data_IF_979751564992
#
_entry.id   IF_979751564992
#
_cell.length_a   1.000
_cell.length_b   1.000
_cell.length_c   1.000
_cell.angle_alpha   90.00
_cell.angle_beta   90.00
_cell.angle_gamma   90.00
#
_symmetry.space_group_name_H-M   'P 1'
#
loop_
_entity.id
_entity.type
_entity.pdbx_description
1 polymer ?
#
# COMPACT_ATOMS: atom_id res chain seq x y z
N UNK A 1 -6.36 20.44 -11.50
CA UNK A 1 -6.70 20.52 -10.62
C UNK A 1 -7.21 18.87 -10.58
N UNK A 2 -7.18 17.93 -9.36
CA UNK A 2 -7.87 16.64 -9.32
C UNK A 2 -9.02 16.53 -9.92
N UNK A 3 -10.20 17.48 -10.59
CA UNK A 3 -10.95 17.14 -11.19
C UNK A 3 -10.64 17.20 -12.22
N UNK A 4 -9.45 17.89 -13.03
CA UNK A 4 -8.84 17.94 -14.36
C UNK A 4 -8.44 16.77 -14.78
N UNK A 5 -7.62 15.80 -13.75
CA UNK A 5 -6.75 14.55 -13.75
C UNK A 5 -7.56 12.90 -13.79
N UNK A 6 -8.92 13.75 -13.22
CA UNK A 6 -10.01 12.24 -13.08
C UNK A 6 -10.92 12.52 -14.18
N UNK A 7 -10.76 13.77 -15.27
CA UNK A 7 -11.21 13.73 -16.49
C UNK A 7 -10.56 12.87 -17.69
N UNK A 8 -9.09 13.06 -17.52
CA UNK A 8 -7.96 12.88 -18.36
C UNK A 8 -7.73 11.69 -18.44
N UNK A 9 -7.75 10.89 -17.02
CA UNK A 9 -8.10 9.46 -17.27
C UNK A 9 -9.44 8.70 -17.37
N UNK A 10 -10.23 9.47 -17.36
CA UNK A 10 -11.84 8.92 -17.94
C UNK A 10 -12.18 8.99 -19.41
N UNK A 11 -11.31 10.22 -20.42
CA UNK A 11 -11.21 9.65 -21.50
C UNK A 11 -10.31 8.69 -21.91
N UNK A 12 -9.26 8.20 -21.17
CA UNK A 12 -8.89 7.28 -21.80
C UNK A 12 -9.42 5.63 -21.65
N UNK A 13 -10.38 5.53 -20.83
CA UNK A 13 -11.13 4.44 -20.50
C UNK A 13 -10.70 3.67 -19.28
N UNK A 14 -10.07 4.21 -18.93
CA UNK A 14 -9.04 3.48 -17.30
C UNK A 14 -10.38 4.24 -16.15
N UNK A 15 -10.81 3.09 -15.68
CA UNK A 15 -11.97 2.88 -15.08
C UNK A 15 -10.43 3.73 -13.29
N UNK A 16 -10.61 4.57 -13.01
CA UNK A 16 -10.09 5.17 -11.74
C UNK A 16 -10.80 5.92 -11.05
N UNK A 17 -11.25 4.81 -9.70
CA UNK A 17 -11.77 5.68 -8.80
C UNK A 17 -11.31 6.44 -7.85
N UNK A 18 -12.11 7.44 -7.67
CA UNK A 18 -11.52 9.18 -7.22
C UNK A 18 -10.37 8.69 -5.96
N UNK A 19 -10.82 7.66 -5.01
CA UNK A 19 -10.21 6.97 -3.62
C UNK A 19 -8.90 7.14 -3.84
N UNK A 20 -8.29 6.98 -5.21
CA UNK A 20 -7.25 6.14 -5.68
C UNK A 20 -5.82 7.36 -6.07
N UNK A 21 -6.44 8.66 -5.79
CA UNK A 21 -5.75 10.19 -6.42
C UNK A 21 -5.33 10.63 -5.04
N UNK A 22 -3.80 10.24 -4.61
CA UNK A 22 -3.12 11.31 -3.66
C UNK A 22 -2.34 11.88 -4.12
N UNK A 23 -2.61 13.53 -3.95
CA UNK A 23 -1.75 14.75 -4.45
C UNK A 23 -0.18 14.09 -3.75
N UNK A 24 0.79 14.51 -4.26
CA UNK A 24 2.47 13.77 -3.40
C UNK A 24 3.32 14.93 -4.02
N UNK A 25 4.07 15.28 -3.19
CA UNK A 25 4.96 16.45 -3.42
C UNK A 25 4.79 17.57 -2.17
N UNK A 26 6.12 18.29 -2.09
CA UNK A 26 6.84 19.32 -1.18
C UNK A 26 5.77 20.37 -1.43
N UNK A 27 5.44 21.09 -3.22
CA UNK A 27 4.35 21.70 -3.07
C UNK A 27 3.33 21.37 -3.85
N UNK A 28 2.66 20.61 -3.41
CA UNK A 28 1.56 19.86 -3.84
C UNK A 28 0.89 19.53 -5.73
N UNK A 29 2.41 19.96 -6.44
CA UNK A 29 2.30 19.45 -7.52
C UNK A 29 2.26 18.33 -8.59
N UNK A 30 2.50 17.27 -7.38
CA UNK A 30 2.33 15.78 -8.02
C UNK A 30 1.04 14.86 -7.84
N UNK A 31 0.71 13.96 -8.30
CA UNK A 31 -0.60 13.35 -8.29
C UNK A 31 0.39 11.86 -8.48
N UNK A 32 -0.12 11.14 -6.90
CA UNK A 32 0.15 9.41 -7.31
C UNK A 32 -1.56 8.80 -7.55
N UNK A 33 -1.48 7.60 -8.55
CA UNK A 33 -2.95 7.11 -9.21
C UNK A 33 -2.44 6.04 -8.84
N UNK A 34 -3.46 5.04 -8.20
CA UNK A 34 -3.13 3.86 -8.44
C UNK A 34 -4.41 3.24 -9.08
N UNK A 35 -3.83 2.68 -9.74
CA UNK A 35 -4.95 1.31 -10.63
C UNK A 35 -5.38 0.00 -10.38
N UNK A 36 -6.43 -0.46 -10.00
CA UNK A 36 -6.45 -1.33 -9.57
C UNK A 36 -6.32 -3.08 -10.49
N UNK A 37 -5.90 -2.63 -11.83
CA UNK A 37 -5.64 -3.36 -13.02
C UNK A 37 -3.66 -2.90 -13.26
N UNK A 38 -3.42 -4.20 -13.74
CA UNK A 38 -2.19 -3.66 -14.57
C UNK A 38 -2.30 -3.13 -15.66
N UNK A 39 -1.79 -1.96 -16.33
CA UNK A 39 -1.87 -1.35 -17.34
C UNK A 39 -1.20 -2.13 -18.37
N UNK A 40 -1.75 -2.52 -19.54
CA UNK A 40 -0.58 -3.00 -20.61
C UNK A 40 0.57 -1.83 -21.16
N UNK A 41 1.27 -2.60 -21.15
CA UNK A 41 3.05 -1.60 -22.57
C UNK A 41 1.66 -0.81 -23.16
N UNK A 42 1.08 -0.97 -24.39
CA UNK A 42 0.40 0.11 -24.86
C UNK A 42 -0.47 0.56 -24.24
N UNK A 43 -1.04 0.28 -23.35
CA UNK A 43 -1.85 1.49 -22.68
C UNK A 43 -0.43 3.14 -21.81
N UNK A 44 0.34 2.02 -21.33
CA UNK A 44 1.35 2.82 -20.82
C UNK A 44 1.93 3.57 -21.39
N UNK A 45 2.11 3.41 -23.18
CA UNK A 45 3.13 4.19 -24.04
C UNK A 45 1.76 5.28 -24.34
N UNK A 46 0.68 5.35 -24.44
CA UNK A 46 -0.37 5.94 -24.41
C UNK A 46 -0.39 7.11 -23.70
N UNK A 47 -0.64 6.64 -22.28
CA UNK A 47 -0.37 7.36 -21.41
C UNK A 47 0.82 8.48 -21.28
N UNK A 48 1.69 7.76 -21.13
CA UNK A 48 3.32 8.56 -21.43
C UNK A 48 3.22 9.85 -22.41
N UNK A 49 2.80 9.15 -23.35
CA UNK A 49 2.35 10.19 -24.47
C UNK A 49 1.51 11.22 -24.96
N UNK A 50 0.46 11.10 -23.93
CA UNK A 50 -0.46 12.41 -23.85
C UNK A 50 -0.08 13.21 -22.53
N UNK A 51 0.43 12.37 -21.70
CA UNK A 51 0.93 13.27 -20.53
C UNK A 51 2.27 14.24 -21.05
N UNK A 52 3.32 13.96 -21.47
CA UNK A 52 4.03 14.39 -22.37
C UNK A 52 3.71 15.51 -23.04
N UNK A 53 2.84 15.56 -24.29
CA UNK A 53 2.64 16.18 -24.56
C UNK A 53 1.82 17.57 -24.06
N UNK A 54 0.64 17.14 -22.92
CA UNK A 54 0.18 18.17 -22.27
C UNK A 54 0.87 18.65 -21.13
N UNK A 55 1.54 18.48 -20.71
CA UNK A 55 2.34 18.46 -19.04
C UNK A 55 3.83 18.90 -19.30
N UNK A 56 4.60 18.22 -20.71
CA UNK A 56 5.68 18.38 -20.77
C UNK A 56 7.00 17.23 -19.66
N UNK A 57 6.06 16.81 -18.74
CA UNK A 57 6.56 15.96 -18.06
C UNK A 57 6.76 14.11 -17.88
N UNK A 58 7.09 14.08 -18.00
CA UNK A 58 7.58 12.04 -17.80
C UNK A 58 6.93 11.40 -16.87
N UNK A 59 5.62 10.68 -17.05
CA UNK A 59 5.16 10.28 -15.47
C UNK A 59 5.86 9.00 -15.73
N UNK A 60 6.56 8.36 -13.70
CA UNK A 60 7.26 7.23 -13.60
C UNK A 60 5.90 5.99 -13.35
N UNK A 61 5.77 5.04 -14.28
CA UNK A 61 5.19 3.89 -13.91
C UNK A 61 5.33 3.20 -13.55
N UNK A 62 5.69 2.68 -11.90
CA UNK A 62 5.73 1.39 -11.42
C UNK A 62 4.49 0.20 -11.49
N UNK A 63 4.60 -0.76 -12.13
CA UNK A 63 3.89 -1.76 -11.94
C UNK A 63 3.98 -2.89 -11.30
N UNK A 64 3.41 -3.20 -10.18
CA UNK A 64 3.47 -4.40 -9.51
C UNK A 64 2.53 -5.53 -10.21
N UNK A 65 3.13 -6.85 -10.24
CA UNK A 65 2.65 -7.81 -11.23
C UNK A 65 1.80 -8.66 -9.72
N UNK A 66 0.80 -8.42 -10.12
CA UNK A 66 -0.58 -9.52 -9.03
C UNK A 66 -0.23 -10.55 -8.56
N UNK A 67 0.96 -11.58 -9.23
CA UNK A 67 1.32 -12.59 -8.50
C UNK A 67 2.28 -12.78 -7.90
N UNK A 68 3.11 -11.54 -7.84
CA UNK A 68 4.41 -11.26 -7.28
C UNK A 68 4.23 -10.81 -5.67
N UNK A 69 3.05 -9.71 -5.53
CA UNK A 69 2.26 -9.45 -4.68
C UNK A 69 1.76 -10.33 -3.73
N UNK A 70 0.78 -11.27 -4.50
CA UNK A 70 0.45 -12.88 -3.71
C UNK A 70 1.41 -13.66 -3.28
N UNK A 71 2.76 -13.68 -3.74
CA UNK A 71 3.47 -15.09 -3.27
C UNK A 71 4.20 -13.71 -2.21
N UNK A 72 4.49 -12.15 -2.40
CA UNK A 72 5.05 -11.99 -1.13
C UNK A 72 4.24 -11.78 -0.12
N UNK A 73 2.86 -11.31 -0.21
CA UNK A 73 1.91 -11.66 1.03
C UNK A 73 2.01 -12.97 1.67
N UNK A 74 1.62 -14.08 0.94
CA UNK A 74 2.03 -15.44 1.45
C UNK A 74 3.00 -16.08 2.20
N UNK A 75 4.05 -15.49 1.87
CA UNK A 75 5.96 -15.85 2.57
C UNK A 75 5.78 -14.68 3.91
N UNK A 76 4.96 -13.71 3.73
CA UNK A 76 4.92 -12.40 4.60
C UNK A 76 4.02 -13.32 5.65
N UNK A 77 2.75 -13.77 5.10
CA UNK A 77 1.78 -14.75 6.69
C UNK A 77 2.94 -15.65 7.02
N UNK A 78 3.57 -16.53 6.34
CA UNK A 78 4.20 -17.74 6.77
C UNK A 78 5.35 -17.30 7.64
N UNK A 79 5.80 -16.08 7.33
CA UNK A 79 7.05 -15.53 8.12
C UNK A 79 6.96 -15.11 9.31
N UNK A 80 5.60 -14.22 9.37
CA UNK A 80 5.04 -14.41 10.23
C UNK A 80 4.44 -15.21 11.77
N UNK A 81 3.81 -16.00 10.78
CA UNK A 81 3.18 -17.43 11.94
C UNK A 81 5.11 -17.70 12.52
N UNK A 82 5.60 -18.62 11.59
CA UNK A 82 6.66 -19.39 12.23
C UNK A 82 7.54 -18.08 13.59
N UNK A 83 7.79 -17.04 13.18
CA UNK A 83 8.68 -16.10 14.08
C UNK A 83 7.02 -15.70 15.25
N UNK A 84 6.24 -15.70 15.65
CA UNK A 84 5.34 -15.98 16.85
C UNK A 84 5.16 -17.19 17.45
N UNK A 85 5.41 -18.34 16.73
CA UNK A 85 5.47 -19.77 16.90
C UNK A 85 6.64 -19.66 18.12
N UNK A 86 8.08 -19.08 17.27
CA UNK A 86 9.45 -19.37 18.22
C UNK A 86 9.03 -18.28 19.57
N UNK A 87 8.60 -16.86 19.09
CA UNK A 87 8.28 -16.37 19.76
C UNK A 87 7.75 -16.57 21.89
N UNK A 88 6.42 -17.10 21.03
CA UNK A 88 5.41 -17.87 22.56
C UNK A 88 6.36 -18.89 22.71
N UNK A 89 6.92 -19.97 21.93
CA UNK A 89 7.50 -21.08 22.31
C UNK A 89 8.66 -20.36 23.92
N UNK A 90 9.86 -19.33 23.88
CA UNK A 90 10.53 -18.99 24.30
C UNK A 90 10.34 -18.64 25.31
N UNK A 91 9.01 -17.11 24.97
CA UNK A 91 7.95 -16.67 26.08
C UNK A 91 8.10 -17.98 27.55
N UNK A 92 7.24 -18.36 27.03
CA UNK A 92 6.83 -20.04 27.31
C UNK A 92 7.65 -20.92 28.32
N UNK A 93 8.76 -20.33 27.70
CA UNK A 93 9.92 -21.60 28.62
C UNK A 93 11.18 -20.06 29.50
N UNK A 94 11.25 -19.18 29.22
CA UNK A 94 11.65 -18.18 29.82
C UNK A 94 10.54 -17.81 31.36
N UNK A 95 9.54 -17.36 31.16
CA UNK A 95 8.49 -16.53 32.18
C UNK A 95 7.38 -17.26 32.81
N UNK A 96 7.55 -17.22 33.92
CA UNK A 96 6.14 -17.94 34.28
C UNK A 96 4.83 -16.91 33.67
N UNK A 97 3.51 -17.91 33.42
CA UNK A 97 2.23 -18.35 32.67
C UNK A 97 1.89 -16.83 33.00
N UNK A 98 1.91 -15.75 34.03
CA UNK A 98 1.38 -14.47 34.26
C UNK A 98 2.20 -13.50 33.37
N UNK A 99 3.46 -13.57 33.16
CA UNK A 99 4.41 -12.79 33.24
C UNK A 99 3.83 -12.69 31.27
N UNK A 100 3.70 -13.87 30.74
CA UNK A 100 3.41 -14.01 29.39
C UNK A 100 1.68 -13.52 28.49
N UNK A 101 1.00 -13.62 29.48
CA UNK A 101 -0.22 -13.25 29.76
C UNK A 101 -0.49 -11.70 29.90
N UNK A 102 0.47 -11.22 30.40
CA UNK A 102 0.85 -10.08 30.32
C UNK A 102 1.33 -9.19 29.29
N UNK A 103 2.29 -9.74 28.76
CA UNK A 103 3.00 -9.42 27.63
C UNK A 103 2.32 -9.57 26.29
N UNK A 104 1.08 -10.74 26.30
CA UNK A 104 0.40 -10.55 24.67
C UNK A 104 -0.49 -9.55 25.15
N UNK A 105 -1.36 -8.93 26.07
CA UNK A 105 -1.76 -7.93 26.07
C UNK A 105 -1.59 -6.87 25.54
N UNK A 106 -0.11 -6.41 25.74
CA UNK A 106 0.54 -5.32 25.62
C UNK A 106 0.71 -5.18 24.33
N UNK A 107 0.73 -6.19 23.68
CA UNK A 107 1.19 -6.67 22.36
C UNK A 107 0.12 -6.22 21.56
N UNK A 108 -1.08 -6.85 21.58
CA UNK A 108 -2.45 -6.50 21.68
C UNK A 108 -2.69 -5.11 21.55
N UNK A 109 -3.19 -4.71 22.93
CA UNK A 109 -2.72 -3.04 22.77
C UNK A 109 -1.80 -2.23 21.61
N UNK A 110 -0.48 -2.45 21.36
CA UNK A 110 0.11 -2.12 20.68
C UNK A 110 -0.15 -1.98 19.39
N UNK A 111 -0.93 -3.14 18.97
CA UNK A 111 -1.33 -3.68 17.36
C UNK A 111 -2.81 -2.63 16.93
N UNK A 112 -3.36 -2.59 18.22
CA UNK A 112 -4.82 -2.19 18.24
C UNK A 112 -4.65 -0.10 17.84
N UNK A 113 -3.28 0.17 18.67
CA UNK A 113 -3.25 1.67 18.83
C UNK A 113 -2.69 2.11 17.35
N UNK A 114 -2.29 0.87 17.01
CA UNK A 114 -1.36 1.32 15.34
C UNK A 114 -2.51 1.35 14.35
N UNK A 115 -3.60 0.20 14.60
CA UNK A 115 -4.55 -0.05 13.78
C UNK A 115 -5.62 1.08 13.63
N UNK A 116 -5.95 1.70 14.91
CA UNK A 116 -6.72 3.01 15.05
C UNK A 116 -5.95 4.16 14.36
N UNK A 117 -5.09 4.57 14.66
CA UNK A 117 -3.92 5.98 14.39
C UNK A 117 -3.77 6.03 12.61
N UNK A 118 -3.40 4.67 12.00
CA UNK A 118 -3.42 4.71 10.65
C UNK A 118 -4.99 4.76 10.00
N UNK A 119 -5.75 4.52 10.55
CA UNK A 119 -7.63 4.36 9.96
C UNK A 119 -7.37 5.99 10.80
N UNK A 120 -7.55 6.75 11.21
CA UNK A 120 -7.82 8.20 11.60
C UNK A 120 -7.66 8.94 10.33
N UNK A 121 -5.99 8.95 10.29
CA UNK A 121 -5.35 9.80 9.76
C UNK A 121 -4.99 8.99 7.88
N UNK A 122 -5.93 8.17 7.57
CA UNK A 122 -6.05 7.90 6.50
C UNK A 122 -4.56 7.34 5.49
N UNK A 123 -3.42 6.80 6.66
CA UNK A 123 -1.97 6.68 6.28
C UNK A 123 -2.36 5.57 4.94
N UNK A 124 -1.29 5.38 4.00
CA UNK A 124 -1.93 4.44 3.03
C UNK A 124 -0.54 3.42 3.76
N UNK A 125 -1.14 2.29 4.27
CA UNK A 125 -0.25 0.69 4.32
C UNK A 125 0.37 0.27 3.20
N UNK A 126 1.66 0.28 3.21
CA UNK A 126 2.41 0.17 1.50
C UNK A 126 3.33 -0.48 2.23
N UNK A 127 3.35 -1.95 1.77
CA UNK A 127 4.21 -3.19 1.98
C UNK A 127 5.47 -2.89 0.78
N UNK A 128 5.76 -1.92 0.16
CA UNK A 128 6.89 -1.10 -0.28
C UNK A 128 8.19 -1.56 -0.17
#
# INVERSE_FOLDING_TARGET
>A
TVSDVHKDFKELNIDVKEENIVPTGDDNKGFAVRTLGVLSKDEIAKTKTFFHDKYGTDPNVSTVSPTIGKEIARNAFIAVLIASAVIILYVSIRFRFTYALSAVLALLHDAFVMIVIFSIFQLEVDLT
#
